data_IF_246240770548
#
_entry.id   IF_246240770548
#
_cell.length_a   1.000
_cell.length_b   1.000
_cell.length_c   1.000
_cell.angle_alpha   90.00
_cell.angle_beta   90.00
_cell.angle_gamma   90.00
#
_symmetry.space_group_name_H-M   'P 1'
#
loop_
_entity.id
_entity.type
_entity.pdbx_description
1 polymer ?
#
# COMPACT_ATOMS: atom_id res chain seq x y z
N UNK A 1 11.62 -5.22 9.00
CA UNK A 1 11.25 -3.93 9.93
C UNK A 1 9.64 -3.81 10.07
N UNK A 2 9.24 -3.05 11.23
CA UNK A 2 8.41 -2.67 11.71
C UNK A 2 7.21 -2.23 10.50
N UNK A 3 7.37 -1.18 9.82
CA UNK A 3 6.07 -1.23 9.02
C UNK A 3 5.54 -2.38 8.25
N UNK A 4 7.09 -2.81 7.71
CA UNK A 4 6.37 -3.90 6.88
C UNK A 4 5.64 -5.17 7.44
N UNK A 5 6.35 -4.97 8.81
CA UNK A 5 5.47 -6.28 9.39
C UNK A 5 4.24 -6.30 9.56
N UNK A 6 3.52 -4.69 9.98
CA UNK A 6 2.63 -4.53 10.57
C UNK A 6 1.64 -3.61 9.74
N UNK A 7 2.22 -3.58 8.33
CA UNK A 7 1.50 -2.50 7.10
C UNK A 7 -0.14 -2.90 7.05
N UNK A 8 -0.56 -4.37 7.75
CA UNK A 8 -2.12 -3.87 8.08
C UNK A 8 -2.68 -3.59 8.77
N UNK A 9 -2.05 -2.63 10.02
CA UNK A 9 -2.58 -2.14 10.77
C UNK A 9 -2.51 -0.43 10.72
N UNK A 10 -2.97 0.22 11.92
CA UNK A 10 -3.04 1.60 11.57
C UNK A 10 -1.69 2.49 11.97
N UNK A 11 -1.36 2.43 10.98
CA UNK A 11 0.48 3.09 10.60
C UNK A 11 0.41 4.04 11.01
N UNK A 12 -0.06 4.94 12.00
CA UNK A 12 -0.09 6.63 12.76
C UNK A 12 1.34 7.08 12.86
N UNK A 13 1.61 8.44 12.31
CA UNK A 13 3.03 9.18 13.25
C UNK A 13 2.79 8.81 14.54
N UNK A 14 1.30 9.21 15.24
CA UNK A 14 1.54 9.13 16.98
C UNK A 14 1.53 7.83 16.98
N UNK A 15 1.37 6.85 16.89
CA UNK A 15 1.57 5.43 17.01
C UNK A 15 2.99 5.21 16.74
N UNK A 16 3.48 5.47 15.81
CA UNK A 16 5.13 5.28 15.56
C UNK A 16 6.18 5.72 16.38
N UNK A 17 5.55 6.83 16.63
CA UNK A 17 6.43 7.61 17.60
C UNK A 17 5.61 7.17 19.27
N UNK A 18 4.97 6.43 19.68
CA UNK A 18 4.57 5.92 20.79
C UNK A 18 5.83 4.83 20.88
N UNK A 19 5.37 3.90 20.05
CA UNK A 19 6.70 2.53 20.02
C UNK A 19 8.06 3.16 19.87
N UNK A 20 8.06 3.45 19.28
CA UNK A 20 9.94 4.50 19.08
C UNK A 20 10.32 4.75 20.28
N UNK A 21 9.43 5.49 20.79
CA UNK A 21 9.91 6.51 21.63
C UNK A 21 10.78 7.79 21.28
N UNK A 22 10.46 8.29 20.44
CA UNK A 22 10.58 8.98 19.61
C UNK A 22 9.62 9.77 18.91
N UNK A 23 10.17 11.22 18.78
CA UNK A 23 8.92 12.38 18.00
C UNK A 23 8.07 11.99 16.70
N UNK A 24 6.99 12.61 16.48
CA UNK A 24 6.72 12.47 15.25
C UNK A 24 7.17 13.08 14.29
N UNK A 25 7.89 14.67 14.99
CA UNK A 25 8.83 15.33 13.83
C UNK A 25 9.71 14.54 13.18
N UNK A 26 10.75 14.21 14.70
CA UNK A 26 12.17 12.79 14.03
C UNK A 26 11.67 12.13 13.11
N UNK A 27 10.72 11.19 13.63
CA UNK A 27 10.60 10.12 12.39
C UNK A 27 10.32 10.56 10.75
N UNK A 28 9.36 11.87 10.83
CA UNK A 28 9.26 12.21 9.60
C UNK A 28 10.36 13.16 9.11
N UNK A 29 11.51 13.45 9.81
CA UNK A 29 12.49 14.29 9.34
C UNK A 29 13.55 12.99 8.77
N UNK A 30 13.63 12.11 9.19
CA UNK A 30 14.33 11.28 9.17
C UNK A 30 13.85 10.14 7.79
N UNK A 31 12.87 10.18 7.40
CA UNK A 31 11.73 9.13 6.29
C UNK A 31 12.55 10.21 5.39
N UNK A 32 11.82 11.53 5.47
CA UNK A 32 12.07 12.21 4.37
C UNK A 32 13.81 12.75 3.73
N UNK A 33 14.41 12.80 4.26
CA UNK A 33 16.08 12.59 4.55
C UNK A 33 16.48 11.64 4.08
N UNK A 34 15.99 10.39 4.34
CA UNK A 34 17.03 9.16 3.68
C UNK A 34 15.96 8.75 2.67
N UNK A 35 14.84 8.70 2.42
CA UNK A 35 14.43 8.16 1.32
C UNK A 35 13.68 8.91 0.89
N UNK A 36 13.43 10.81 0.39
CA UNK A 36 12.95 11.63 -0.04
C UNK A 36 10.93 11.86 -0.30
N UNK A 37 10.78 10.78 0.96
CA UNK A 37 9.21 10.92 1.02
C UNK A 37 8.96 10.63 2.00
N UNK A 38 7.41 10.98 2.73
CA UNK A 38 7.03 11.05 3.57
C UNK A 38 6.60 9.48 4.41
N UNK A 39 6.16 9.54 5.29
CA UNK A 39 6.13 8.26 6.41
C UNK A 39 4.88 7.61 5.37
N UNK A 40 3.98 8.62 5.37
CA UNK A 40 2.55 8.15 5.24
C UNK A 40 2.60 7.81 3.18
N UNK A 41 2.96 8.56 2.57
CA UNK A 41 3.51 8.21 1.20
C UNK A 41 4.62 6.79 1.31
N UNK A 42 5.70 6.18 1.81
CA UNK A 42 6.30 4.84 1.84
C UNK A 42 5.23 4.11 2.57
N UNK A 43 4.11 3.99 3.51
CA UNK A 43 3.38 3.16 4.08
C UNK A 43 2.06 2.92 2.65
N UNK A 44 1.84 3.76 2.16
CA UNK A 44 0.90 3.77 1.07
C UNK A 44 1.41 3.11 -0.39
N UNK A 45 2.79 2.88 -0.22
CA UNK A 45 3.85 2.90 -1.29
C UNK A 45 3.90 1.26 -1.10
N UNK A 46 4.16 0.93 0.04
CA UNK A 46 3.96 -0.46 0.84
C UNK A 46 3.10 -1.38 0.43
N UNK A 47 1.76 -1.07 1.13
CA UNK A 47 0.39 -1.34 0.69
C UNK A 47 -0.10 -1.62 -0.37
N UNK A 48 0.31 -0.60 -1.61
CA UNK A 48 -0.42 -1.00 -2.68
C UNK A 48 0.50 -1.79 -3.65
N UNK A 49 1.95 -2.07 -3.27
CA UNK A 49 2.98 -3.18 -4.03
C UNK A 49 2.24 -4.48 -3.47
N UNK A 50 2.07 -4.64 -2.23
CA UNK A 50 1.56 -6.36 -1.62
C UNK A 50 0.11 -6.31 -2.09
N UNK A 51 -0.93 -5.42 -2.84
CA UNK A 51 -1.82 -5.34 -3.22
C UNK A 51 -1.89 -5.87 -4.62
N UNK A 52 -0.95 -4.96 -5.20
CA UNK A 52 -0.39 -5.58 -6.83
C UNK A 52 0.14 -7.09 -6.75
N UNK A 53 0.45 -7.82 -5.64
CA UNK A 53 1.16 -8.49 -6.26
C UNK A 53 -0.22 -9.81 -5.87
N UNK A 54 -0.92 -9.47 -5.01
CA UNK A 54 -2.15 -9.79 -4.30
C UNK A 54 -2.79 -10.37 -5.22
N UNK A 55 -3.11 -9.45 -6.66
CA UNK A 55 -4.24 -9.63 -7.61
C UNK A 55 -4.33 -10.76 -8.61
N UNK A 56 -5.36 -11.13 -8.71
CA UNK A 56 -5.15 -12.31 -9.30
C UNK A 56 -6.17 -12.15 -9.77
N UNK A 57 -6.67 -13.68 -10.48
CA UNK A 57 -7.78 -14.19 -11.59
C UNK A 57 -9.18 -14.24 -10.56
N UNK A 58 -8.75 -14.47 -9.50
CA UNK A 58 -10.19 -14.98 -8.42
C UNK A 58 -9.80 -13.68 -7.66
N UNK A 59 -9.25 -13.00 -7.34
CA UNK A 59 -9.40 -12.02 -6.35
C UNK A 59 -10.26 -10.84 -5.93
N UNK A 60 -10.86 -10.87 -4.90
CA UNK A 60 -11.96 -9.78 -4.89
C UNK A 60 -11.29 -8.50 -3.98
N UNK A 61 -11.28 -7.73 -5.00
CA UNK A 61 -10.46 -6.24 -5.14
C UNK A 61 -11.24 -5.82 -3.53
N UNK A 62 -11.77 -5.75 -3.43
CA UNK A 62 -12.51 -4.91 -2.06
C UNK A 62 -11.73 -5.84 -0.40
N UNK A 63 -11.37 -6.62 -0.96
CA UNK A 63 -10.62 -7.68 0.38
C UNK A 63 -9.44 -7.61 0.44
N UNK A 64 -9.17 -7.47 -0.83
CA UNK A 64 -7.28 -7.26 -0.71
C UNK A 64 -6.98 -5.70 -0.19
N UNK A 65 -8.02 -4.63 -0.36
CA UNK A 65 -7.72 -3.57 -0.69
C UNK A 65 -7.36 -3.51 1.43
N UNK A 66 -8.69 -3.64 2.22
CA UNK A 66 -8.96 -3.84 3.28
C UNK A 66 -7.97 -4.51 4.18
N UNK A 67 -7.80 -6.23 3.35
CA UNK A 67 -6.77 -6.96 4.35
C UNK A 67 -5.32 -6.61 4.24
N UNK A 68 -4.60 -5.26 3.36
CA UNK A 68 -3.50 -4.77 3.12
C UNK A 68 -3.53 -3.38 3.80
N UNK A 69 -4.65 -3.13 4.43
CA UNK A 69 -4.59 -1.85 5.26
C UNK A 69 -5.12 -0.39 4.57
N UNK A 70 -5.92 -0.52 3.46
CA UNK A 70 -6.55 0.33 2.84
C UNK A 70 -8.08 0.83 3.93
N UNK A 71 -8.42 1.84 3.78
CA UNK A 71 -9.57 1.98 4.86
C UNK A 71 -10.89 1.39 3.72
N UNK A 72 -10.74 2.06 2.80
CA UNK A 72 -11.73 1.38 1.87
C UNK A 72 -11.50 1.80 0.66
N UNK A 73 -12.02 0.94 -0.58
CA UNK A 73 -12.26 0.86 -2.08
C UNK A 73 -11.84 2.47 -2.65
N UNK A 74 -12.47 3.41 -2.20
CA UNK A 74 -12.31 4.32 -3.03
C UNK A 74 -10.73 4.89 -2.54
N UNK A 75 -10.20 4.80 -1.69
CA UNK A 75 -8.98 5.83 -1.27
C UNK A 75 -7.68 4.60 -2.05
N UNK A 76 -8.30 3.32 -1.82
CA UNK A 76 -7.48 1.98 -2.45
C UNK A 76 -7.34 2.94 -3.74
N UNK A 77 -8.42 2.64 -4.48
CA UNK A 77 -8.57 3.12 -6.01
C UNK A 77 -7.94 4.24 -6.78
N UNK A 78 -8.19 5.60 -5.61
CA UNK A 78 -7.28 6.26 -6.02
C UNK A 78 -5.82 6.18 -5.90
N UNK A 79 -5.57 5.81 -5.38
CA UNK A 79 -3.63 5.57 -4.27
C UNK A 79 -3.22 4.56 -6.10
N UNK A 80 -3.90 3.60 -5.97
CA UNK A 80 -3.32 2.51 -6.92
C UNK A 80 -3.55 3.24 -8.36
N UNK A 81 -4.37 3.90 -9.25
CA UNK A 81 -4.36 4.62 -10.33
C UNK A 81 -2.88 5.74 -10.55
N UNK A 82 -2.91 6.03 -9.41
CA UNK A 82 -2.15 7.69 -9.04
C UNK A 82 -0.43 6.75 -9.16
N UNK A 83 -0.12 5.38 -8.71
CA UNK A 83 0.76 4.88 -8.78
C UNK A 83 1.58 4.13 -10.18
N UNK A 84 0.41 3.55 -10.54
CA UNK A 84 0.13 2.47 -11.41
C UNK A 84 -0.39 2.84 -13.27
N UNK A 85 -0.94 3.86 -12.66
CA UNK A 85 -1.04 5.06 -14.33
C UNK A 85 -2.68 4.05 -14.83
N UNK A 86 -3.12 2.90 -13.95
CA UNK A 86 -4.24 2.25 -14.23
C UNK A 86 -5.34 1.81 -12.82
N UNK A 87 -6.52 1.84 -13.54
CA UNK A 87 -7.44 1.11 -11.96
C UNK A 87 -7.09 -0.81 -11.07
N UNK A 88 -6.95 -1.06 -10.22
CA UNK A 88 -7.08 -2.25 -10.13
C UNK A 88 -7.81 -3.09 -10.78
N UNK A 89 -8.75 -2.49 -11.32
CA UNK A 89 -9.73 -3.51 -12.23
C UNK A 89 -9.04 -3.84 -13.46
N UNK A 90 -8.47 -2.51 -13.85
CA UNK A 90 -7.66 -3.06 -15.33
C UNK A 90 -6.57 -3.63 -15.29
N UNK A 91 -5.97 -3.25 -14.09
CA UNK A 91 -4.90 -4.33 -13.83
C UNK A 91 -5.10 -5.97 -13.25
N UNK A 92 -6.23 -5.82 -12.82
CA UNK A 92 -6.87 -7.83 -13.01
C UNK A 92 -7.38 -7.99 -13.97
N UNK A 93 -8.20 -7.38 -15.09
CA UNK A 93 -8.10 -7.35 -16.07
C UNK A 93 -6.88 -8.04 -17.49
N UNK A 94 -6.11 -7.13 -17.23
CA UNK A 94 -4.49 -7.65 -17.93
C UNK A 94 -3.93 -8.62 -17.53
N UNK A 95 -3.57 -8.67 -15.93
CA UNK A 95 -3.55 -10.09 -15.39
C UNK A 95 -4.09 -11.56 -16.13
N UNK A 96 -5.49 -11.55 -16.44
CA UNK A 96 -6.23 -12.29 -16.89
C UNK A 96 -5.85 -12.63 -18.27
N UNK A 97 -5.68 -12.08 -18.96
CA UNK A 97 -5.31 -11.91 -20.54
C UNK A 97 -4.11 -12.66 -20.54
N UNK A 98 -2.82 -12.37 -19.51
CA UNK A 98 -1.45 -13.03 -19.49
C UNK A 98 -1.33 -13.73 -19.23
N UNK A 99 -2.36 -14.18 -18.14
CA UNK A 99 -2.37 -15.64 -18.00
C UNK A 99 -3.29 -16.64 -19.22
N UNK A 100 -4.21 -16.30 -20.01
CA UNK A 100 -4.43 -17.00 -20.83
C UNK A 100 -4.14 -16.84 -21.96
N UNK A 101 -3.10 -16.03 -22.34
CA UNK A 101 -1.98 -16.02 -23.68
C UNK A 101 -0.74 -17.26 -22.89
N UNK A 102 -0.29 -17.79 -21.74
CA UNK A 102 0.23 -18.45 -21.21
C UNK A 102 -0.02 -19.82 -21.24
N UNK A 103 -1.35 -20.36 -21.02
CA UNK A 103 -2.17 -21.20 -21.07
C UNK A 103 -2.28 -21.69 -22.07
#
# INVERSE_FOLDING_TARGET
MYIEDHIDEDLTLDHLSEIFYVSKYHISHVFKANLGISVHQFITKKRLRLCKDAISYHTNLTEICILYGFKDYTSFFRAFKKEFGMSPKEFKELSVKTQEKQG
#
